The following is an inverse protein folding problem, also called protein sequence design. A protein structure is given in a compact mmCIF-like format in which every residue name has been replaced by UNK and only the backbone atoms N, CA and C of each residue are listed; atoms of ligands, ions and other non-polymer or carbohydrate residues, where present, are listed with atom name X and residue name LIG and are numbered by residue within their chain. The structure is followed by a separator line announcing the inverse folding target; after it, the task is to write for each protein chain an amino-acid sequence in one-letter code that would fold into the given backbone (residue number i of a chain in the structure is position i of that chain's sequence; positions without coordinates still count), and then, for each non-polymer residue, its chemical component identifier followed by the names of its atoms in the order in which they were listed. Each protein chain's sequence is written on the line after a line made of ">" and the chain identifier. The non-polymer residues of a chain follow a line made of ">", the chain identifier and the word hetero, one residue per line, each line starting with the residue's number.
data_IF_332394495535
#
_entry.id   IF_332394495535
#
_cell.length_a   1.000
_cell.length_b   1.000
_cell.length_c   1.000
_cell.angle_alpha   90.00
_cell.angle_beta   90.00
_cell.angle_gamma   90.00
#
_symmetry.space_group_name_H-M   'P 1'
#
loop_
_entity.id
_entity.type
_entity.pdbx_description
1 polymer ?
#
# COMPACT_ATOMS: atom_id res chain seq x y z
N UNK A 1 -25.31 -5.62 -7.26
CA UNK A 1 -24.64 -4.59 -5.63
C UNK A 1 -23.15 -5.39 -5.73
N UNK A 2 -22.30 -4.65 -6.04
CA UNK A 2 -21.13 -5.27 -6.20
C UNK A 2 -20.84 -5.12 -4.73
N UNK A 3 -20.54 -6.37 -4.40
CA UNK A 3 -20.31 -7.02 -2.90
C UNK A 3 -18.98 -6.02 -2.38
N UNK A 4 -19.02 -5.10 -1.46
CA UNK A 4 -18.14 -4.36 -1.36
C UNK A 4 -17.50 -5.44 -0.35
N UNK A 5 -16.17 -5.89 -0.19
CA UNK A 5 -14.88 -6.93 0.23
C UNK A 5 -14.48 -5.85 1.82
N UNK A 6 -14.97 -5.98 2.32
CA UNK A 6 -14.50 -5.02 4.04
C UNK A 6 -13.84 -6.21 5.17
N UNK A 7 -12.70 -6.46 5.33
CA UNK A 7 -12.57 -6.60 6.39
C UNK A 7 -11.69 -5.29 7.88
N UNK A 8 -11.79 -5.76 9.16
CA UNK A 8 -10.92 -5.13 10.42
C UNK A 8 -9.88 -5.65 10.90
N UNK A 9 -8.56 -5.02 10.69
CA UNK A 9 -7.94 -5.50 11.73
C UNK A 9 -7.55 -4.50 13.02
N UNK A 10 -7.05 -5.73 14.19
CA UNK A 10 -7.02 -5.09 15.25
C UNK A 10 -5.94 -4.80 15.58
N UNK A 11 -4.38 -5.71 14.77
CA UNK A 11 -2.95 -4.72 15.12
C UNK A 11 -2.57 -6.15 14.83
N UNK A 12 -3.01 -7.88 15.17
CA UNK A 12 -2.56 -8.82 15.16
C UNK A 12 -3.12 -9.71 13.70
N UNK A 13 -3.81 -9.01 12.68
CA UNK A 13 -4.30 -9.97 11.82
C UNK A 13 -3.92 -9.27 10.36
N UNK A 14 -3.87 -10.62 9.41
CA UNK A 14 -2.96 -9.95 8.48
C UNK A 14 -3.75 -10.98 7.20
N UNK A 15 -4.04 -10.64 6.05
CA UNK A 15 -3.81 -11.25 4.74
C UNK A 15 -2.52 -11.94 4.27
N UNK A 16 -1.71 -13.35 4.02
CA UNK A 16 -1.15 -13.61 3.35
C UNK A 16 -1.57 -14.34 2.46
N UNK A 17 -0.60 -14.19 1.44
CA UNK A 17 -0.76 -14.83 -0.46
C UNK A 17 0.46 -15.26 -0.71
N UNK A 18 0.45 -16.99 -0.71
CA UNK A 18 1.33 -17.59 -1.88
C UNK A 18 1.70 -16.94 -2.89
N UNK A 19 2.75 -16.57 -3.18
CA UNK A 19 2.89 -16.36 -4.51
C UNK A 19 4.43 -17.58 -5.27
N UNK A 20 4.60 -18.24 -4.32
CA UNK A 20 6.15 -19.54 -4.89
C UNK A 20 5.69 -19.77 -6.16
N UNK A 21 4.32 -20.27 -6.48
CA UNK A 21 3.69 -21.09 -7.65
C UNK A 21 3.75 -19.96 -8.81
N UNK A 22 3.55 -18.73 -8.56
CA UNK A 22 2.90 -17.74 -9.56
C UNK A 22 3.80 -16.29 -9.48
N UNK A 23 5.02 -16.41 -9.55
CA UNK A 23 5.73 -15.18 -8.75
C UNK A 23 5.27 -13.67 -9.99
N UNK A 24 4.93 -12.45 -9.36
CA UNK A 24 4.72 -11.54 -9.90
C UNK A 24 5.91 -11.13 -10.71
N UNK A 25 5.75 -10.88 -12.57
CA UNK A 25 6.70 -9.94 -12.57
C UNK A 25 6.17 -9.31 -14.04
N UNK A 26 6.23 -7.88 -13.91
CA UNK A 26 5.29 -7.48 -14.30
C UNK A 26 5.87 -5.92 -14.63
N UNK A 27 5.32 -5.44 -16.25
CA UNK A 27 6.00 -4.19 -16.31
C UNK A 27 5.06 -2.72 -15.89
N UNK A 28 3.52 -2.69 -15.64
CA UNK A 28 2.81 -2.37 -15.70
C UNK A 28 1.90 -2.83 -14.26
N UNK A 29 1.33 -1.96 -12.78
CA UNK A 29 0.65 -2.68 -11.90
C UNK A 29 -0.42 -1.53 -11.71
N UNK A 30 -1.40 -2.12 -11.21
CA UNK A 30 -2.32 -0.82 -10.35
C UNK A 30 -2.84 -1.39 -8.85
N UNK A 31 -2.66 -0.56 -8.16
CA UNK A 31 -2.99 -1.12 -6.71
C UNK A 31 -4.56 -0.45 -5.74
N UNK A 32 -5.48 -1.07 -5.63
CA UNK A 32 -6.60 -0.21 -5.88
C UNK A 32 -6.71 -0.51 -3.96
N UNK A 33 -7.18 0.04 -3.16
CA UNK A 33 -7.77 -0.01 -1.83
C UNK A 33 -8.32 0.82 -1.01
N UNK A 34 -9.23 1.29 -0.19
CA UNK A 34 -9.56 2.01 0.73
C UNK A 34 -9.34 1.61 2.10
N UNK A 35 -8.67 2.68 2.84
CA UNK A 35 -8.57 2.10 4.55
C UNK A 35 -9.28 3.18 5.44
N UNK A 36 -9.31 2.68 6.61
CA UNK A 36 -10.36 3.97 7.61
C UNK A 36 -9.19 3.63 9.11
N UNK A 37 -9.02 4.22 9.69
CA UNK A 37 -8.29 4.39 10.75
C UNK A 37 -7.94 5.47 11.65
N UNK A 38 -8.08 5.26 12.91
CA UNK A 38 -7.14 6.17 13.98
C UNK A 38 -5.89 6.18 14.69
N UNK A 39 -5.15 5.13 14.34
CA UNK A 39 -3.74 4.38 14.10
C UNK A 39 -2.72 5.51 13.02
N UNK A 40 -1.73 6.13 13.73
CA UNK A 40 -0.80 7.19 12.73
C UNK A 40 0.01 6.40 11.94
N UNK A 41 0.15 5.31 12.52
CA UNK A 41 1.27 4.18 11.85
C UNK A 41 0.92 2.45 11.64
N UNK A 42 0.74 2.17 10.26
CA UNK A 42 -0.02 0.87 10.24
C UNK A 42 0.58 0.24 8.43
N UNK A 43 0.99 -0.81 8.97
CA UNK A 43 0.75 -1.53 7.07
C UNK A 43 -0.14 -1.72 6.30
N UNK A 44 -0.10 -1.41 5.07
CA UNK A 44 -1.75 -1.24 4.77
C UNK A 44 -1.50 -2.76 3.61
N UNK A 45 -0.17 -3.10 2.47
CA UNK A 45 0.58 -4.35 1.52
C UNK A 45 1.92 -3.77 1.76
N UNK A 46 2.72 -5.12 1.66
CA UNK A 46 3.36 -5.65 1.66
C UNK A 46 3.65 -6.46 0.40
N UNK A 47 4.56 -6.68 -0.53
CA UNK A 47 4.76 -7.89 -1.61
C UNK A 47 6.42 -7.46 -1.62
N UNK A 48 7.23 -8.49 -2.00
CA UNK A 48 8.04 -8.88 -2.36
C UNK A 48 9.13 -8.90 -1.26
N UNK A 49 10.33 -9.63 -2.06
CA UNK A 49 11.56 -10.02 -0.58
C UNK A 49 12.94 -9.37 -1.31
N UNK A 50 13.54 -9.02 -0.41
CA UNK A 50 15.26 -8.39 -0.76
C UNK A 50 15.09 -7.00 -1.52
N UNK A 51 15.51 -7.11 -2.56
CA UNK A 51 15.72 -6.21 -3.33
C UNK A 51 14.26 -5.68 -4.42
N UNK A 52 13.30 -6.56 -4.30
CA UNK A 52 12.18 -6.55 -5.08
C UNK A 52 11.06 -6.24 -4.24
N UNK A 53 10.68 -5.11 -4.20
CA UNK A 53 9.40 -5.09 -3.30
C UNK A 53 8.45 -3.68 -3.33
N UNK A 54 7.13 -4.25 -3.11
CA UNK A 54 6.17 -2.73 -3.05
C UNK A 54 5.62 -2.60 -1.71
N UNK A 55 5.90 -1.88 -0.84
CA UNK A 55 5.46 -1.45 0.79
C UNK A 55 4.52 -0.01 0.37
N UNK A 56 2.91 -0.56 0.73
CA UNK A 56 2.26 1.11 0.88
C UNK A 56 1.88 1.31 2.36
N UNK A 57 2.15 1.60 3.04
CA UNK A 57 2.04 2.34 4.64
C UNK A 57 1.32 3.38 4.97
N UNK A 58 0.77 3.96 5.91
CA UNK A 58 0.41 4.92 7.10
C UNK A 58 1.96 5.45 7.58
N UNK A 59 2.27 6.17 8.10
CA UNK A 59 3.34 6.70 8.92
C UNK A 59 3.14 8.52 9.44
N UNK A 60 3.00 8.36 10.91
CA UNK A 60 3.04 9.91 11.36
C UNK A 60 1.87 10.19 10.49
N UNK A 61 1.26 9.50 9.95
CA UNK A 61 -0.30 10.07 9.52
C UNK A 61 -0.35 10.39 7.93
N UNK A 62 0.44 9.93 7.36
CA UNK A 62 0.85 10.05 6.07
C UNK A 62 0.72 8.87 5.04
N UNK A 63 0.26 8.82 3.66
CA UNK A 63 0.62 7.64 3.59
C UNK A 63 1.92 7.85 2.67
N UNK A 64 2.75 6.55 3.02
CA UNK A 64 3.93 6.32 2.46
C UNK A 64 4.09 5.03 1.30
N UNK A 65 4.57 5.11 0.10
CA UNK A 65 4.36 4.33 -0.58
C UNK A 65 6.42 4.16 -1.40
N UNK A 66 6.50 3.06 -0.62
CA UNK A 66 8.09 2.46 -1.16
C UNK A 66 7.92 1.73 -2.06
N UNK A 67 8.82 1.81 -3.51
CA UNK A 67 8.67 0.60 -4.87
C UNK A 67 10.52 0.29 -4.62
N UNK A 68 10.97 -0.89 -4.72
CA UNK A 68 12.41 -1.21 -5.04
C UNK A 68 11.97 -2.03 -6.57
N UNK A 69 12.90 -2.25 -7.21
CA UNK A 69 13.08 -2.70 -8.49
C UNK A 69 14.30 -3.59 -8.95
N UNK A 70 15.28 -3.72 -7.59
CA UNK A 70 16.37 -4.08 -7.86
C UNK A 70 17.70 -2.97 -8.22
N UNK A 71 17.25 -2.14 -8.14
CA UNK A 71 18.37 -1.16 -8.55
C UNK A 71 18.54 0.40 -7.51
N UNK A 72 17.17 -0.16 -6.56
CA UNK A 72 17.22 1.04 -5.95
C UNK A 72 15.60 1.93 -5.26
N UNK A 73 15.56 2.18 -4.24
CA UNK A 73 14.28 2.46 -3.89
C UNK A 73 13.37 3.49 -4.18
N UNK A 74 12.69 3.95 -4.56
CA UNK A 74 11.67 5.06 -4.97
C UNK A 74 10.86 5.08 -4.02
N UNK A 75 10.90 6.59 -3.18
CA UNK A 75 9.83 6.88 -1.63
C UNK A 75 8.70 7.84 -2.45
N UNK A 76 7.33 7.89 -2.46
CA UNK A 76 6.46 8.68 -2.50
C UNK A 76 5.79 9.06 -1.18
N UNK A 77 5.89 10.19 -0.28
CA UNK A 77 4.66 10.79 0.41
C UNK A 77 3.84 11.70 -0.04
N UNK A 78 2.88 10.79 0.37
CA UNK A 78 1.27 11.98 -0.12
C UNK A 78 0.94 12.19 1.37
N UNK A 79 0.96 13.26 1.74
CA UNK A 79 0.39 14.63 2.83
C UNK A 79 -0.90 14.89 2.83
N UNK A 80 -1.76 14.63 3.46
CA UNK A 80 -3.27 15.26 3.37
C UNK A 80 -3.34 16.74 3.70
N UNK A 81 -4.33 17.60 2.62
CA UNK A 81 -4.26 18.82 2.80
C UNK A 81 -4.56 19.53 3.59
N UNK A 82 -5.55 18.87 4.93
CA UNK A 82 -5.72 19.41 6.09
C UNK A 82 -5.56 18.15 7.23
N UNK A 83 -5.01 18.33 7.87
CA UNK A 83 -4.86 17.05 9.49
C UNK A 83 -4.07 15.78 9.09
N UNK A 84 -4.51 14.72 9.60
CA UNK A 84 -3.79 13.41 8.67
C UNK A 84 -4.85 12.15 8.14
N UNK A 85 -4.44 11.53 7.47
CA UNK A 85 -5.29 10.34 7.30
C UNK A 85 -5.75 9.28 8.21
N UNK A 86 -4.91 9.56 9.06
CA UNK A 86 -5.43 8.66 10.62
C UNK A 86 -6.92 9.24 11.43
N UNK A 87 -7.50 10.06 10.42
CA UNK A 87 -8.98 11.19 10.81
C UNK A 87 -10.27 10.08 10.97
N UNK A 88 -9.96 8.97 11.23
CA UNK A 88 -11.36 7.59 10.61
C UNK A 88 -12.78 8.41 9.92
N UNK A 89 -12.44 8.67 8.76
CA UNK A 89 -13.04 8.71 7.24
C UNK A 89 -11.97 8.05 6.74
N UNK A 90 -12.99 7.36 5.55
CA UNK A 90 -12.93 6.54 4.28
C UNK A 90 -11.53 7.34 3.24
N UNK A 91 -10.34 6.69 3.16
CA UNK A 91 -9.65 7.20 1.79
C UNK A 91 -9.27 6.21 1.35
N UNK A 92 -9.51 6.41 -0.19
CA UNK A 92 -8.85 5.75 -1.44
C UNK A 92 -7.84 6.13 -1.51
N UNK A 93 -6.33 5.08 -1.94
CA UNK A 93 -5.47 5.02 -2.71
C UNK A 93 -5.60 3.97 -4.12
N UNK A 94 -4.48 4.78 -4.86
CA UNK A 94 -4.54 4.34 -6.11
C UNK A 94 -3.06 4.52 -6.65
N UNK A 95 -2.61 3.31 -6.46
CA UNK A 95 -0.84 3.36 -6.86
C UNK A 95 -0.99 2.57 -8.42
N UNK A 96 -0.35 3.67 -9.39
CA UNK A 96 -0.10 3.02 -10.80
C UNK A 96 1.58 3.19 -11.15
N UNK A 97 1.71 1.87 -11.50
CA UNK A 97 3.23 1.98 -12.02
C UNK A 97 3.63 1.85 -13.61
N UNK A 98 4.50 1.94 -14.12
CA UNK A 98 4.63 2.03 -15.47
C UNK A 98 6.02 1.94 -15.53
N UNK A 99 6.87 0.44 -15.64
CA UNK A 99 8.37 0.43 -15.39
C UNK A 99 8.42 0.85 -14.30
N UNK A 100 9.33 2.19 -14.09
CA UNK A 100 9.77 3.17 -12.73
C UNK A 100 8.98 4.07 -12.33
N UNK A 101 8.05 4.47 -13.03
CA UNK A 101 7.18 5.55 -12.86
C UNK A 101 6.22 5.47 -12.01
N UNK A 102 5.61 5.75 -10.86
CA UNK A 102 5.21 5.75 -9.66
C UNK A 102 4.25 7.11 -9.61
N UNK A 103 2.82 6.90 -9.49
CA UNK A 103 1.73 7.84 -9.65
C UNK A 103 0.91 7.54 -8.78
#
# INVERSE_FOLDING_TARGET
>A
ALNEAVATFRGSEWFSYDLSHQAISSYNDQISLSFKTRQNNGLLLHTGKSADYVNLSLQKGVVQLVVNLGSGAIEVLVEPVNGSFSDNRWHSVMVNRTLRRVS
#
